data_IF_730666980458
#
_entry.id   IF_730666980458
#
_cell.length_a   1.000
_cell.length_b   1.000
_cell.length_c   1.000
_cell.angle_alpha   90.00
_cell.angle_beta   90.00
_cell.angle_gamma   90.00
#
_symmetry.space_group_name_H-M   'P 1'
#
loop_
_entity.id
_entity.type
_entity.pdbx_description
1 polymer ?
#
# COMPACT_ATOMS: atom_id res chain seq x y z
N UNK A 1 -11.87 9.86 -8.22
CA UNK A 1 -10.51 8.60 -8.15
C UNK A 1 -11.04 7.10 -8.58
N UNK A 2 -10.36 6.00 -9.45
CA UNK A 2 -10.47 4.73 -9.80
C UNK A 2 -11.28 4.22 -8.63
N UNK A 3 -11.52 3.31 -9.00
CA UNK A 3 -12.48 2.43 -8.23
C UNK A 3 -11.58 0.77 -8.38
N UNK A 4 -10.56 0.23 -6.73
CA UNK A 4 -9.75 -0.33 -6.84
C UNK A 4 -10.93 -1.74 -7.39
N UNK A 5 -12.18 -2.06 -7.60
CA UNK A 5 -12.93 -3.15 -7.44
C UNK A 5 -12.88 -3.86 -8.93
N UNK A 6 -12.35 -4.83 -9.20
CA UNK A 6 -12.41 -6.04 -10.09
C UNK A 6 -10.95 -5.32 -10.66
N UNK A 7 -10.03 -4.81 -10.47
CA UNK A 7 -8.62 -3.93 -10.57
C UNK A 7 -7.73 -5.70 -10.05
N UNK A 8 -6.76 -6.14 -11.81
CA UNK A 8 -5.85 -7.34 -11.42
C UNK A 8 -4.54 -6.35 -10.68
N UNK A 9 -4.30 -7.02 -9.43
CA UNK A 9 -2.95 -6.48 -8.46
C UNK A 9 -1.82 -7.66 -8.53
N UNK A 10 -0.58 -7.02 -8.62
CA UNK A 10 0.49 -8.22 -8.76
C UNK A 10 0.57 -8.68 -7.60
N UNK A 11 -0.61 -9.64 -6.86
CA UNK A 11 -0.45 -10.51 -6.14
C UNK A 11 -0.35 -11.83 -6.17
N UNK A 12 0.23 -12.79 -5.67
CA UNK A 12 -0.27 -14.09 -6.29
C UNK A 12 -0.80 -14.75 -5.08
N UNK A 13 -2.33 -14.82 -5.37
CA UNK A 13 -3.22 -15.61 -4.14
C UNK A 13 -3.11 -16.84 -3.97
N UNK A 14 -2.70 -18.11 -5.15
CA UNK A 14 -3.24 -18.84 -5.56
C UNK A 14 -4.31 -19.55 -5.55
N UNK A 15 -5.13 -20.52 -4.65
CA UNK A 15 -6.37 -20.33 -4.97
C UNK A 15 -7.66 -19.35 -4.55
N UNK A 16 -6.71 -18.70 -3.64
CA UNK A 16 -7.83 -17.60 -2.78
C UNK A 16 -7.97 -16.34 -3.90
N UNK A 17 -9.07 -15.28 -3.06
CA UNK A 17 -8.59 -13.78 -4.15
C UNK A 17 -8.17 -12.80 -3.61
N UNK A 18 -7.28 -11.79 -3.91
CA UNK A 18 -6.85 -10.57 -3.38
C UNK A 18 -7.79 -9.99 -3.35
N UNK A 19 -7.84 -9.48 -1.74
CA UNK A 19 -9.29 -8.58 -1.37
C UNK A 19 -8.53 -6.88 -0.64
N UNK A 20 -8.91 -6.26 -1.26
CA UNK A 20 -9.00 -4.83 -0.72
C UNK A 20 -9.16 -4.79 0.83
N UNK A 21 -8.53 -4.52 1.62
CA UNK A 21 -8.59 -3.96 2.87
C UNK A 21 -8.65 -2.78 3.62
N UNK A 22 -7.85 -1.65 2.94
CA UNK A 22 -8.62 -0.38 2.83
C UNK A 22 -8.04 0.48 1.35
N UNK A 23 -8.58 1.38 1.48
CA UNK A 23 -8.90 2.63 0.19
C UNK A 23 -8.51 4.07 0.73
N UNK A 24 -7.48 4.60 0.06
CA UNK A 24 -7.62 6.35 0.32
C UNK A 24 -7.51 6.33 -1.15
N UNK A 25 -7.80 7.78 -1.56
CA UNK A 25 -7.76 8.72 -2.77
C UNK A 25 -6.91 10.16 -2.60
N UNK A 26 -5.92 10.77 -3.70
CA UNK A 26 -6.00 11.82 -3.65
C UNK A 26 -5.13 12.23 -4.80
N UNK A 27 -4.81 13.20 -5.49
CA UNK A 27 -3.89 14.01 -6.37
C UNK A 27 -2.69 13.68 -5.82
N UNK A 28 -1.79 12.35 -6.07
CA UNK A 28 -0.30 12.02 -5.67
C UNK A 28 1.16 12.28 -6.39
N UNK A 29 0.89 12.90 -7.75
CA UNK A 29 1.56 13.66 -8.64
C UNK A 29 1.24 14.58 -9.27
N UNK A 30 0.36 15.21 -9.04
CA UNK A 30 0.23 17.05 -8.62
C UNK A 30 -0.60 17.33 -10.27
N UNK A 31 -0.72 16.24 -10.99
CA UNK A 31 -1.67 16.09 -12.36
C UNK A 31 -3.59 16.87 -12.24
N UNK A 32 -3.35 17.38 -11.21
CA UNK A 32 -4.95 17.31 -11.30
C UNK A 32 -6.17 16.39 -10.91
N UNK A 33 -5.46 15.05 -11.33
CA UNK A 33 -6.80 13.63 -11.21
C UNK A 33 -6.10 13.43 -10.22
N UNK A 34 -7.70 12.75 -9.52
CA UNK A 34 -7.05 11.89 -8.26
C UNK A 34 -6.72 10.54 -8.28
N UNK A 35 -5.62 10.15 -7.98
CA UNK A 35 -5.07 8.23 -8.16
C UNK A 35 -5.65 7.64 -6.90
N UNK A 36 -6.06 6.57 -6.44
CA UNK A 36 -6.61 5.29 -5.73
C UNK A 36 -5.32 4.95 -4.89
N UNK A 37 -4.83 4.85 -4.18
CA UNK A 37 -4.08 3.74 -3.02
C UNK A 37 -4.90 2.80 -2.13
N UNK A 38 -4.76 1.49 -2.85
CA UNK A 38 -5.39 0.37 -2.31
C UNK A 38 -4.76 -0.82 -1.37
N UNK A 39 -4.58 -0.99 0.12
CA UNK A 39 -3.68 -1.89 0.74
C UNK A 39 -4.79 -3.12 0.00
N UNK A 40 -4.06 -4.22 -0.25
CA UNK A 40 -4.72 -5.23 -0.81
C UNK A 40 -3.68 -6.38 0.13
N UNK A 41 -4.51 -7.78 0.54
CA UNK A 41 -4.10 -8.91 0.94
C UNK A 41 -4.83 -10.13 0.11
N UNK A 42 -4.30 -11.59 0.45
CA UNK A 42 -5.17 -12.31 -0.16
C UNK A 42 -5.91 -13.03 0.59
N UNK A 43 -7.49 -13.21 0.78
CA UNK A 43 -7.93 -13.65 1.95
C UNK A 43 -8.28 -15.29 2.38
N UNK A 44 -6.95 -15.26 3.11
CA UNK A 44 -6.68 -16.75 3.76
C UNK A 44 -7.67 -17.28 4.64
N UNK A 45 -8.90 -16.70 4.87
CA UNK A 45 -9.54 -17.33 5.63
C UNK A 45 -8.83 -17.22 7.30
N UNK A 46 -7.72 -17.69 7.55
CA UNK A 46 -7.10 -17.46 8.56
C UNK A 46 -6.17 -16.84 8.69
N UNK A 47 -5.53 -16.54 9.73
CA UNK A 47 -3.96 -15.80 9.46
C UNK A 47 -3.69 -14.38 9.13
N UNK A 48 -2.85 -13.83 9.15
CA UNK A 48 -2.60 -12.43 8.17
C UNK A 48 -1.46 -12.26 7.18
N UNK A 49 -1.90 -12.85 6.12
CA UNK A 49 -1.19 -12.12 4.62
C UNK A 49 0.24 -10.98 4.42
N UNK A 50 0.66 -11.03 4.18
CA UNK A 50 1.36 -10.07 4.03
C UNK A 50 0.61 -9.22 2.98
N UNK A 51 0.70 -7.59 3.02
CA UNK A 51 -0.61 -6.36 2.39
C UNK A 51 0.51 -5.88 1.17
N UNK A 52 -0.13 -5.89 0.23
CA UNK A 52 0.51 -5.28 -1.47
C UNK A 52 -0.29 -4.10 -0.90
N UNK A 53 0.41 -2.63 -1.03
CA UNK A 53 0.23 -1.51 -1.34
C UNK A 53 0.30 -0.86 -2.41
N UNK A 54 -0.84 -0.70 -3.13
CA UNK A 54 -0.79 -0.38 -4.96
C UNK A 54 -1.24 1.26 -5.47
N UNK A 55 -0.76 2.00 -6.13
CA UNK A 55 -0.96 3.15 -6.39
C UNK A 55 -2.06 2.55 -8.32
N UNK A 56 -3.32 3.15 -8.16
CA UNK A 56 -3.99 2.96 -9.21
C UNK A 56 -4.29 4.55 -9.63
N UNK A 57 -4.53 4.32 -11.22
CA UNK A 57 -5.26 5.85 -11.84
C UNK A 57 -5.63 5.41 -13.00
N UNK A 58 -6.56 6.21 -13.30
CA UNK A 58 -7.34 6.26 -14.71
C UNK A 58 -6.89 5.69 -15.85
N UNK A 59 -7.34 4.64 -16.09
CA UNK A 59 -6.55 4.27 -17.59
C UNK A 59 -7.54 5.08 -18.85
N UNK A 60 -7.12 4.32 -20.26
CA UNK A 60 -7.41 4.37 -21.07
C UNK A 60 -9.23 4.23 -21.45
N UNK A 61 -10.12 4.51 -21.73
CA UNK A 61 -11.54 3.77 -21.84
C UNK A 61 -12.33 3.54 -20.02
N UNK A 62 -11.62 4.68 -19.22
CA UNK A 62 -11.98 4.39 -17.78
C UNK A 62 -11.67 3.16 -17.21
N UNK A 63 -11.16 2.25 -17.88
CA UNK A 63 -10.43 0.79 -16.66
C UNK A 63 -9.15 1.51 -15.84
N UNK A 64 -9.60 1.13 -14.41
CA UNK A 64 -8.29 1.46 -13.42
C UNK A 64 -7.29 0.49 -13.70
N UNK A 65 -5.77 1.10 -13.68
CA UNK A 65 -5.01 0.40 -13.82
C UNK A 65 -3.71 0.45 -12.72
N UNK A 66 -2.75 -0.20 -12.03
CA UNK A 66 -1.65 -0.32 -11.37
C UNK A 66 -0.68 0.44 -12.02
N UNK A 67 -0.26 1.71 -11.12
CA UNK A 67 0.84 2.31 -11.49
C UNK A 67 1.60 2.15 -10.90
N UNK A 68 2.23 1.78 -9.60
CA UNK A 68 3.08 1.72 -8.52
C UNK A 68 3.02 0.70 -7.59
N UNK A 69 3.64 0.22 -7.03
CA UNK A 69 3.73 -0.88 -5.79
C UNK A 69 4.77 -0.07 -4.85
N UNK A 70 4.09 0.19 -3.84
CA UNK A 70 4.63 1.14 -2.22
C UNK A 70 5.14 0.04 -1.52
N UNK A 71 4.62 -0.92 -1.30
CA UNK A 71 4.93 -2.19 -0.48
C UNK A 71 4.58 -4.03 -1.58
N UNK A 72 5.58 -4.39 -1.39
CA UNK A 72 5.95 -5.66 -2.23
C UNK A 72 5.04 -6.58 -1.36
N UNK A 73 4.49 -7.19 -1.17
CA UNK A 73 3.62 -8.47 -0.34
C UNK A 73 5.12 -9.53 0.43
N UNK A 74 5.86 -9.20 -1.06
CA UNK A 74 7.35 -10.46 -0.23
C UNK A 74 8.38 -9.69 0.30
N UNK A 75 8.61 -8.30 1.05
CA UNK A 75 8.57 -7.67 2.02
C UNK A 75 8.03 -8.11 3.22
N UNK A 76 7.06 -8.88 3.24
CA UNK A 76 6.46 -9.94 4.57
C UNK A 76 6.38 -8.50 5.05
N UNK A 77 5.56 -7.22 4.86
CA UNK A 77 5.05 -6.36 5.30
C UNK A 77 3.60 -6.33 6.13
N UNK A 78 2.80 -6.36 7.05
CA UNK A 78 1.49 -5.78 7.36
C UNK A 78 1.16 -4.40 7.68
N UNK A 79 -0.13 -4.47 6.88
CA UNK A 79 -0.24 -2.42 6.94
C UNK A 79 -1.51 -2.35 8.56
N UNK A 80 -1.61 -1.90 9.26
CA UNK A 80 -1.99 -1.70 10.76
C UNK A 80 -2.59 -0.18 10.22
N UNK A 81 -1.73 0.59 10.31
CA UNK A 81 -2.50 2.16 9.89
C UNK A 81 -1.92 2.66 8.46
N UNK A 82 -2.97 3.83 7.70
CA UNK A 82 -2.91 4.06 5.98
C UNK A 82 -3.53 5.22 6.12
N UNK A 83 -2.94 6.48 5.11
CA UNK A 83 -3.74 7.47 4.99
C UNK A 83 -3.00 8.12 3.71
N UNK A 84 -4.01 8.93 2.83
CA UNK A 84 -3.70 9.96 1.72
C UNK A 84 -3.58 11.29 2.44
N UNK A 85 -2.96 11.91 2.63
CA UNK A 85 -2.77 13.64 2.43
C UNK A 85 -1.62 14.62 1.95
N UNK A 86 -2.19 15.34 1.25
CA UNK A 86 -0.88 16.03 0.64
C UNK A 86 -0.12 16.08 -0.06
N UNK A 87 -0.78 14.74 -1.33
CA UNK A 87 0.22 14.39 -2.08
C UNK A 87 1.01 13.06 -1.34
N UNK A 88 0.67 13.06 -0.03
CA UNK A 88 1.82 11.50 0.11
C UNK A 88 0.74 10.44 0.85
N UNK A 89 1.03 9.46 0.57
CA UNK A 89 0.89 8.07 1.36
C UNK A 89 1.56 7.91 2.45
N UNK A 90 1.07 7.76 3.31
CA UNK A 90 1.60 7.22 5.06
C UNK A 90 1.45 6.21 5.23
N UNK A 91 2.00 5.08 5.96
CA UNK A 91 1.35 3.90 6.47
C UNK A 91 2.06 3.62 7.23
N UNK A 92 1.74 2.50 8.62
CA UNK A 92 2.01 2.14 9.88
C UNK A 92 2.48 0.21 9.24
N UNK A 93 3.81 -0.08 8.86
CA UNK A 93 4.17 -1.27 8.60
C UNK A 93 4.43 -2.04 10.16
N UNK A 94 4.16 -3.47 9.83
CA UNK A 94 4.25 -4.06 10.70
C UNK A 94 5.21 -5.60 10.13
N UNK A 95 5.98 -5.88 10.47
CA UNK A 95 7.10 -6.35 9.57
C UNK A 95 8.01 -7.44 11.01
N UNK A 96 9.44 -8.10 10.01
CA UNK A 96 9.89 -9.16 11.08
C UNK A 96 11.22 -8.47 11.07
N UNK A 97 11.89 -8.81 12.14
CA UNK A 97 13.65 -8.34 12.64
C UNK A 97 14.38 -9.46 11.84
N UNK A 98 14.16 -10.83 11.58
CA UNK A 98 14.79 -11.98 11.26
C UNK A 98 13.68 -13.23 10.59
N UNK A 99 14.03 -14.14 9.84
CA UNK A 99 13.44 -15.22 9.67
C UNK A 99 13.22 -16.25 11.01
N UNK A 100 13.92 -16.11 11.87
CA UNK A 100 13.72 -16.80 12.53
C UNK A 100 12.08 -16.09 13.85
N UNK A 101 11.81 -15.11 13.79
CA UNK A 101 10.05 -14.58 14.37
C UNK A 101 9.03 -15.48 13.57
N UNK A 102 8.61 -15.87 14.64
CA UNK A 102 7.46 -16.46 14.41
C UNK A 102 6.40 -15.85 13.54
N UNK A 103 5.87 -16.35 12.55
CA UNK A 103 4.60 -15.85 11.92
C UNK A 103 3.70 -14.49 12.18
N UNK A 104 3.03 -15.09 12.83
CA UNK A 104 2.00 -15.10 13.94
C UNK A 104 2.16 -13.78 14.82
N UNK A 105 3.22 -13.35 14.73
CA UNK A 105 4.05 -12.32 15.96
C UNK A 105 4.89 -11.09 15.24
N UNK A 106 4.61 -10.50 13.96
CA UNK A 106 5.54 -9.25 13.92
C UNK A 106 6.40 -8.26 14.94
N UNK A 107 7.36 -7.95 15.00
CA UNK A 107 8.12 -7.56 15.88
C UNK A 107 8.75 -6.48 15.64
N UNK A 108 8.97 -5.69 14.08
CA UNK A 108 9.29 -4.34 13.93
C UNK A 108 8.16 -3.96 13.41
N UNK A 109 8.51 -2.39 14.21
CA UNK A 109 7.16 -1.36 13.28
C UNK A 109 8.29 -0.49 12.79
N UNK A 110 7.41 0.38 11.62
CA UNK A 110 8.09 0.82 10.76
C UNK A 110 7.22 1.88 10.29
N UNK A 111 7.48 3.57 10.07
CA UNK A 111 6.15 4.20 9.63
C UNK A 111 7.12 4.55 8.29
N UNK A 112 6.40 4.44 7.13
CA UNK A 112 6.58 4.82 6.13
C UNK A 112 6.03 5.82 5.68
N UNK A 113 6.48 7.10 4.75
CA UNK A 113 5.89 7.98 3.68
C UNK A 113 6.38 7.62 2.45
N UNK A 114 4.99 7.77 1.52
CA UNK A 114 5.53 7.91 0.06
C UNK A 114 5.31 8.83 -0.76
N UNK A 115 5.71 9.55 -1.29
CA UNK A 115 5.81 10.59 -2.26
C UNK A 115 6.24 11.00 -3.45
N UNK A 116 5.72 11.27 -4.53
CA UNK A 116 6.08 11.47 -6.00
C UNK A 116 7.24 12.36 -5.94
N UNK A 117 8.35 11.78 -6.83
CA UNK A 117 9.31 12.67 -6.88
C UNK A 117 10.04 12.27 -8.31
N UNK A 118 10.35 13.12 -9.34
CA UNK A 118 10.38 12.75 -10.59
C UNK A 118 10.08 11.56 -11.54
N UNK A 119 8.88 10.77 -11.65
CA UNK A 119 8.43 10.10 -12.18
C UNK A 119 8.07 8.79 -11.39
N UNK A 120 8.12 8.83 -10.23
CA UNK A 120 8.50 7.66 -9.04
C UNK A 120 8.17 8.01 -7.79
N UNK A 121 7.68 6.88 -7.10
CA UNK A 121 7.15 7.20 -5.88
C UNK A 121 8.26 6.83 -4.95
N UNK A 122 8.79 7.92 -4.17
CA UNK A 122 10.07 7.70 -3.56
C UNK A 122 9.50 7.60 -2.12
N UNK A 123 10.42 6.29 -1.29
CA UNK A 123 9.70 6.35 0.34
C UNK A 123 10.67 6.95 1.11
N UNK A 124 10.01 7.26 2.39
CA UNK A 124 11.13 8.06 3.60
C UNK A 124 10.24 7.65 4.47
N UNK A 125 10.81 7.89 5.58
CA UNK A 125 10.29 8.17 7.26
C UNK A 125 9.11 9.29 7.11
N UNK A 126 8.01 9.25 7.72
CA UNK A 126 7.75 10.54 7.93
C UNK A 126 8.38 11.64 9.14
N UNK A 127 7.95 13.03 8.67
CA UNK A 127 8.90 13.92 10.15
C UNK A 127 8.26 13.51 11.09
N UNK A 128 9.26 13.52 12.37
CA UNK A 128 8.44 13.22 13.78
C UNK A 128 8.25 14.82 13.61
N UNK A 129 7.12 14.97 14.26
CA UNK A 129 6.34 16.09 14.51
C UNK A 129 7.46 16.49 15.99
N UNK A 130 7.98 17.54 16.02
CA UNK A 130 9.00 18.17 17.26
C UNK A 130 7.82 18.90 17.72
N UNK A 131 7.69 18.54 18.77
CA UNK A 131 6.67 19.12 19.47
C UNK A 131 7.55 20.09 20.37
N UNK A 132 7.09 21.20 20.18
CA UNK A 132 7.37 22.85 20.84
C UNK A 132 6.30 23.00 21.96
#
# INVERSE_FOLDING_TARGET
APDPTGVEFPLECGPTKAVVQKKASGDLDGDGRPETVAVVRCDAGSGNPPSGVYVLTQGTADTPRVVATLVDPKERFSVSDFAVRDGAVTATLLGYSSTDVPSCCPDVTDRAKWQWKNGAFVRSKPSEARSV
#
